data_IF_986486629688
#
_entry.id   IF_986486629688
#
_cell.length_a   1.000
_cell.length_b   1.000
_cell.length_c   1.000
_cell.angle_alpha   90.00
_cell.angle_beta   90.00
_cell.angle_gamma   90.00
#
_symmetry.space_group_name_H-M   'P 1'
#
loop_
_entity.id
_entity.type
_entity.pdbx_description
1 polymer ?
#
# COMPACT_ATOMS: atom_id res chain seq x y z
N UNK A 1 -3.05 -17.73 -18.73
CA UNK A 1 -3.67 -17.61 -17.85
C UNK A 1 -2.67 -17.32 -17.15
N UNK A 2 -3.04 -15.83 -16.70
CA UNK A 2 -2.17 -14.63 -15.42
C UNK A 2 -2.48 -14.60 -14.48
N UNK A 3 -1.84 -15.58 -13.50
CA UNK A 3 -2.01 -15.64 -11.32
C UNK A 3 -1.36 -13.98 -11.12
N UNK A 4 -2.73 -13.28 -10.79
CA UNK A 4 -2.44 -11.90 -10.23
C UNK A 4 -2.35 -12.57 -8.45
N UNK A 5 -0.89 -11.84 -8.20
CA UNK A 5 -0.97 -12.23 -7.15
C UNK A 5 -1.51 -11.51 -6.08
N UNK A 6 -1.60 -11.96 -4.82
CA UNK A 6 -2.89 -11.69 -3.54
C UNK A 6 -2.51 -9.94 -2.95
N UNK A 7 -1.09 -9.59 -3.35
CA UNK A 7 -0.46 -8.69 -2.44
C UNK A 7 0.32 -8.93 -1.47
N UNK A 8 1.26 -8.87 -0.92
CA UNK A 8 2.11 -9.20 0.27
C UNK A 8 1.62 -7.57 1.62
N UNK A 9 0.72 -8.07 2.41
CA UNK A 9 0.58 -7.30 3.66
C UNK A 9 2.49 -6.48 4.00
N UNK A 10 2.24 -5.07 4.03
CA UNK A 10 3.51 -4.36 4.06
C UNK A 10 2.99 -3.08 4.26
N UNK A 11 3.75 -2.37 5.14
CA UNK A 11 3.45 -1.03 5.92
C UNK A 11 4.33 0.23 4.88
N UNK A 12 3.99 1.13 4.89
CA UNK A 12 4.43 2.00 4.21
C UNK A 12 5.72 2.42 4.83
N UNK A 13 6.51 2.44 6.45
CA UNK A 13 7.69 3.04 6.32
C UNK A 13 8.32 1.67 5.68
N UNK A 14 8.12 0.21 5.70
CA UNK A 14 8.95 -0.49 4.99
C UNK A 14 9.58 -0.54 3.83
N UNK A 15 8.57 0.09 2.73
CA UNK A 15 8.58 0.56 1.74
C UNK A 15 9.61 1.53 1.68
N UNK A 16 9.56 2.71 1.98
CA UNK A 16 10.25 3.77 2.78
C UNK A 16 11.86 3.49 2.47
N UNK A 17 12.02 2.60 3.98
CA UNK A 17 13.25 2.17 4.42
C UNK A 17 14.30 1.25 3.09
N UNK A 18 13.25 0.36 2.55
CA UNK A 18 13.67 -0.56 1.66
C UNK A 18 13.25 -1.10 0.59
N UNK A 19 13.59 0.33 -0.83
CA UNK A 19 12.56 0.44 -2.10
C UNK A 19 12.93 -0.40 -2.89
N UNK A 20 14.19 -0.43 -3.42
CA UNK A 20 14.56 -1.98 -4.03
C UNK A 20 14.10 -3.17 -3.59
N UNK A 21 13.73 -3.55 -2.45
CA UNK A 21 12.99 -5.24 -2.16
C UNK A 21 11.53 -5.40 -2.21
N UNK A 22 10.96 -4.63 -2.60
CA UNK A 22 9.62 -4.45 -2.67
C UNK A 22 9.24 -3.94 -4.24
N UNK A 23 9.79 -3.28 -5.25
CA UNK A 23 10.30 -2.58 -7.01
C UNK A 23 9.59 -4.06 -7.14
N UNK A 24 8.83 -3.59 -8.32
CA UNK A 24 8.05 -4.45 -9.16
C UNK A 24 7.02 -5.71 -8.36
N UNK A 25 6.65 -5.30 -6.89
CA UNK A 25 5.99 -6.88 -6.61
C UNK A 25 4.82 -5.98 -5.97
N UNK A 26 3.65 -7.04 -5.93
CA UNK A 26 2.31 -6.43 -5.41
C UNK A 26 2.16 -6.67 -4.09
N UNK A 27 1.83 -5.56 -3.58
CA UNK A 27 1.70 -5.22 -2.17
C UNK A 27 0.02 -5.16 -1.55
N UNK A 28 0.02 -5.04 -0.55
CA UNK A 28 -1.37 -4.62 0.68
C UNK A 28 -0.76 -3.44 1.22
N UNK A 29 -1.47 -2.60 1.43
CA UNK A 29 -1.36 -1.76 1.83
C UNK A 29 -1.80 -0.51 2.39
N UNK A 30 -2.11 -0.13 3.71
CA UNK A 30 -2.92 0.63 4.65
C UNK A 30 -2.28 1.86 4.71
N UNK A 31 -3.69 2.93 4.41
CA UNK A 31 -2.39 4.19 4.70
C UNK A 31 -3.32 5.60 5.16
N UNK A 32 -3.74 6.75 5.36
CA UNK A 32 -4.61 7.97 4.91
C UNK A 32 -4.39 8.28 3.84
N UNK A 33 -5.24 8.52 2.99
CA UNK A 33 -4.93 9.00 1.58
C UNK A 33 -5.05 11.15 2.09
N UNK A 34 -4.08 11.36 1.36
CA UNK A 34 -3.87 12.66 1.46
C UNK A 34 -3.54 13.21 -0.28
N UNK A 35 -3.92 14.91 -0.45
CA UNK A 35 -3.07 15.19 -1.46
C UNK A 35 -3.48 14.64 -3.28
N UNK A 36 -4.78 14.48 -3.23
CA UNK A 36 -5.45 13.41 -4.42
C UNK A 36 -6.12 14.88 -5.63
N UNK A 37 -4.74 14.76 -6.39
CA UNK A 37 -5.41 15.36 -7.90
C UNK A 37 -5.91 14.32 -8.88
N UNK A 38 -7.22 14.45 -8.83
CA UNK A 38 -7.48 13.67 -9.97
C UNK A 38 -7.19 13.91 -11.63
N UNK A 39 -7.02 15.21 -11.87
CA UNK A 39 -6.52 15.64 -13.24
C UNK A 39 -5.38 15.56 -13.33
N UNK A 40 -4.43 14.77 -12.68
CA UNK A 40 -3.12 13.91 -12.78
C UNK A 40 -3.31 12.65 -12.06
N UNK A 41 -4.26 11.92 -11.86
CA UNK A 41 -4.13 10.42 -11.53
C UNK A 41 -3.28 10.31 -10.45
N UNK A 42 -3.00 10.96 -9.72
CA UNK A 42 -2.10 11.02 -8.19
C UNK A 42 -2.74 11.27 -7.21
N UNK A 43 -2.25 10.35 -5.78
CA UNK A 43 -2.36 10.80 -4.81
C UNK A 43 -1.43 10.65 -3.86
N UNK A 44 -1.65 10.86 -2.75
CA UNK A 44 -0.10 10.48 -1.82
C UNK A 44 -1.01 9.41 -0.72
N UNK A 45 0.05 8.66 -0.34
CA UNK A 45 -0.83 7.63 1.26
C UNK A 45 -0.03 8.07 2.35
N UNK A 46 -0.13 8.29 3.40
CA UNK A 46 0.22 8.45 4.42
C UNK A 46 0.39 7.46 5.71
N UNK A 47 1.11 6.94 6.38
CA UNK A 47 1.47 6.38 7.32
C UNK A 47 2.37 6.59 8.73
N UNK A 48 2.29 6.70 10.07
CA UNK A 48 3.12 7.15 10.83
C UNK A 48 3.82 8.86 10.37
N UNK A 49 5.03 8.45 10.08
CA UNK A 49 6.43 9.43 9.96
C UNK A 49 6.69 9.01 8.12
N UNK A 50 6.11 8.17 6.86
CA UNK A 50 5.93 7.76 5.83
C UNK A 50 5.38 8.19 4.68
N UNK A 51 5.44 8.07 3.85
CA UNK A 51 4.68 8.54 2.55
C UNK A 51 4.97 7.98 1.62
N UNK A 52 3.94 7.36 0.69
CA UNK A 52 3.67 6.37 -0.52
C UNK A 52 3.32 6.86 -1.61
N UNK A 53 3.70 7.91 -2.65
CA UNK A 53 3.05 8.00 -3.68
C UNK A 53 2.32 7.35 -4.74
N UNK A 54 1.05 7.01 -5.12
CA UNK A 54 0.10 6.41 -5.93
C UNK A 54 -0.08 7.06 -6.92
N UNK A 55 -0.25 6.52 -8.10
CA UNK A 55 -1.10 6.65 -9.67
C UNK A 55 -2.73 5.53 -9.57
N UNK A 56 -3.43 6.47 -9.12
CA UNK A 56 -5.07 6.11 -9.20
C UNK A 56 -5.24 5.94 -10.65
N UNK A 57 -4.84 5.85 -11.83
CA UNK A 57 -5.38 5.96 -13.43
C UNK A 57 -6.47 4.28 -13.53
N UNK A 58 -6.20 3.43 -12.55
CA UNK A 58 -6.67 2.06 -12.41
C UNK A 58 -7.94 2.07 -11.85
N UNK A 59 -7.84 3.07 -10.36
CA UNK A 59 -9.37 3.49 -9.89
C UNK A 59 -9.67 4.64 -9.39
N UNK A 60 -11.20 4.19 -9.55
CA UNK A 60 -11.99 5.62 -9.19
C UNK A 60 -11.59 5.86 -7.64
N UNK A 61 -11.36 7.18 -7.54
CA UNK A 61 -11.16 7.54 -6.52
C UNK A 61 -12.84 8.28 -5.23
N UNK A 62 -13.51 7.77 -4.36
CA UNK A 62 -14.63 8.02 -4.31
C UNK A 62 -14.88 7.94 -2.82
N UNK A 63 -13.46 8.51 -2.11
CA UNK A 63 -12.99 8.33 -0.46
C UNK A 63 -12.85 9.88 -0.27
N UNK A 64 -13.52 10.44 0.96
CA UNK A 64 -13.29 11.76 1.34
C UNK A 64 -11.08 12.14 1.03
N UNK A 65 -11.05 13.28 1.12
CA UNK A 65 -9.82 13.73 1.58
C UNK A 65 -9.41 13.29 2.87
N UNK A 66 -8.33 12.69 3.49
CA UNK A 66 -7.82 12.17 4.97
C UNK A 66 -8.49 10.98 4.80
N UNK A 67 -8.90 10.11 4.66
CA UNK A 67 -9.87 8.97 4.81
C UNK A 67 -8.89 7.87 4.59
N UNK A 68 -8.51 7.45 5.75
CA UNK A 68 -7.97 5.87 5.88
C UNK A 68 -8.56 5.24 4.81
N UNK A 69 -7.42 4.20 4.11
CA UNK A 69 -7.70 3.77 2.74
C UNK A 69 -6.71 2.34 3.04
N UNK A 70 -7.37 1.31 2.68
CA UNK A 70 -6.41 -0.12 2.24
C UNK A 70 -6.65 0.09 0.30
N UNK A 71 -4.96 -0.08 -0.20
CA UNK A 71 -5.01 -0.63 -1.75
C UNK A 71 -4.22 -1.83 -1.52
N UNK A 72 -4.57 -2.96 -2.91
CA UNK A 72 -4.17 -3.34 -3.28
C UNK A 72 -3.52 -3.22 -4.79
N UNK A 73 -2.03 -3.32 -5.10
CA UNK A 73 -1.62 -3.45 -6.40
C UNK A 73 -0.09 -3.28 -6.67
N UNK A 74 0.42 -2.84 -7.54
CA UNK A 74 1.40 -3.33 -8.20
C UNK A 74 2.22 -2.19 -7.60
N UNK A 75 3.72 -2.49 -7.16
CA UNK A 75 4.65 -1.46 -7.20
C UNK A 75 5.98 -1.08 -7.79
N UNK A 76 6.08 -0.11 -8.08
CA UNK A 76 7.77 0.17 -8.77
C UNK A 76 8.09 1.51 -8.76
N UNK A 77 9.86 1.30 -8.54
CA UNK A 77 10.66 2.19 -8.51
C UNK A 77 10.86 3.26 -9.87
N UNK A 78 10.20 4.65 -9.20
CA UNK A 78 10.27 5.64 -10.19
C UNK A 78 11.27 6.15 -10.41
N UNK A 79 12.50 6.10 -11.10
CA UNK A 79 13.75 6.81 -11.15
C UNK A 79 13.97 8.52 -11.74
N UNK A 80 12.73 8.77 -11.98
CA UNK A 80 12.80 10.45 -12.23
C UNK A 80 12.26 10.87 -10.48
N UNK A 81 11.13 10.52 -10.16
CA UNK A 81 11.14 10.70 -8.23
C UNK A 81 11.96 10.47 -7.49
N UNK A 82 12.63 8.95 -7.88
CA UNK A 82 13.50 8.74 -7.07
C UNK A 82 13.14 7.74 -5.11
N UNK A 83 11.87 7.10 -5.87
CA UNK A 83 10.44 6.27 -4.97
C UNK A 83 9.94 6.21 -5.83
N UNK A 84 9.54 4.69 -4.43
CA UNK A 84 8.39 3.65 -5.16
C UNK A 84 6.89 4.39 -5.30
N UNK A 85 6.30 3.80 -6.14
CA UNK A 85 4.72 4.51 -6.75
C UNK A 85 3.64 3.11 -6.90
N UNK A 86 3.23 3.37 -5.85
CA UNK A 86 1.91 2.92 -6.06
C UNK A 86 0.99 2.57 -7.09
N UNK A 87 0.59 1.39 -7.78
CA UNK A 87 -0.45 1.15 -9.23
C UNK A 87 -1.57 0.38 -8.19
N UNK A 88 -2.21 1.23 -7.65
CA UNK A 88 -3.24 0.03 -7.10
C UNK A 88 -4.22 -0.26 -8.07
N UNK A 89 -5.09 -1.98 -8.04
CA UNK A 89 -5.86 -2.30 -8.64
C UNK A 89 -7.44 -2.39 -7.99
N UNK A 90 -6.95 -2.59 -6.74
CA UNK A 90 -8.30 -1.91 -5.26
C UNK A 90 -7.83 -0.89 -4.59
N UNK A 91 -8.51 0.07 -4.57
CA UNK A 91 -8.70 0.90 -3.43
C UNK A 91 -10.08 0.97 -2.67
N UNK A 92 -9.95 0.46 -1.04
CA UNK A 92 -10.99 0.73 -0.04
C UNK A 92 -11.03 1.81 1.44
N UNK A 93 -11.90 2.33 1.16
CA UNK A 93 -12.08 2.97 2.32
C UNK A 93 -12.15 2.06 3.75
N UNK A 94 -11.50 2.46 4.59
CA UNK A 94 -11.47 1.88 5.87
C UNK A 94 -11.78 2.67 6.97
N UNK A 95 -12.55 3.90 7.26
CA UNK A 95 -11.56 4.68 8.16
C UNK A 95 -12.71 4.26 9.59
N UNK A 96 -13.33 3.22 9.28
CA UNK A 96 -13.38 2.76 10.91
C UNK A 96 -13.07 1.59 11.72
N UNK A 97 -11.78 1.22 11.04
CA UNK A 97 -10.65 0.02 11.35
C UNK A 97 -9.55 0.53 12.67
N UNK A 98 -9.45 -0.30 13.60
CA UNK A 98 -8.85 0.24 14.49
C UNK A 98 -7.27 -0.34 14.12
N UNK A 99 -6.32 1.15 13.94
CA UNK A 99 -4.88 0.58 13.33
C UNK A 99 -4.46 -0.28 14.56
N UNK A 100 -4.26 -0.31 15.46
CA UNK A 100 -3.91 -0.72 16.42
C UNK A 100 -3.62 -2.53 16.18
N UNK A 101 -5.04 -2.99 15.95
CA UNK A 101 -5.23 -4.22 16.25
C UNK A 101 -5.21 -4.46 14.96
N UNK A 102 -5.34 -3.93 13.37
CA UNK A 102 -5.11 -4.13 12.16
C UNK A 102 -3.17 -4.45 12.15
N UNK A 103 -2.38 -3.66 12.77
CA UNK A 103 -1.20 -3.65 12.63
C UNK A 103 -0.59 -5.00 13.35
N UNK A 104 -1.26 -5.35 14.57
CA UNK A 104 -0.90 -6.61 15.73
C UNK A 104 -1.25 -7.43 14.41
N UNK A 105 -2.83 -7.44 13.51
CA UNK A 105 -2.91 -8.70 13.00
C UNK A 105 -1.90 -8.84 12.17
N UNK A 106 -1.64 -8.06 10.98
CA UNK A 106 -0.40 -8.16 10.39
C UNK A 106 0.30 -8.84 10.57
N UNK A 107 1.45 -8.42 11.65
CA UNK A 107 2.53 -8.99 12.31
C UNK A 107 2.50 -10.34 12.91
N UNK A 108 1.32 -10.63 13.17
CA UNK A 108 0.72 -12.14 13.72
C UNK A 108 0.67 -13.34 12.66
N UNK A 109 -0.29 -12.29 11.52
CA UNK A 109 -0.10 -13.66 10.06
C UNK A 109 1.45 -13.16 9.44
N UNK A 110 2.60 -12.65 9.65
CA UNK A 110 3.83 -12.97 9.35
C UNK A 110 4.56 -13.49 9.92
N UNK A 111 4.16 -13.71 10.81
CA UNK A 111 5.03 -14.91 12.24
C UNK A 111 4.43 -16.10 12.14
N UNK A 112 3.04 -16.38 11.31
CA UNK A 112 2.60 -17.61 11.09
C UNK A 112 2.95 -18.35 9.64
N UNK A 113 3.14 -17.51 9.10
CA UNK A 113 3.92 -17.67 7.86
C UNK A 113 4.90 -18.05 8.18
N UNK A 114 6.07 -17.71 8.85
CA UNK A 114 7.37 -18.07 8.97
C UNK A 114 7.30 -19.04 9.56
N UNK A 115 6.60 -19.29 10.42
CA UNK A 115 6.43 -20.73 11.47
C UNK A 115 6.41 -21.81 10.29
N UNK A 116 4.93 -21.90 9.34
CA UNK A 116 4.67 -22.55 8.64
C UNK A 116 5.21 -22.81 7.53
N UNK A 117 6.32 -21.85 7.62
CA UNK A 117 7.83 -22.30 6.19
C UNK A 117 9.15 -22.92 6.60
N UNK A 118 8.95 -22.83 8.05
CA UNK A 118 10.21 -23.83 8.82
C UNK A 118 9.61 -25.32 8.84
N UNK A 119 10.53 -26.23 8.30
CA UNK A 119 10.66 -27.74 8.28
C UNK A 119 10.28 -28.29 9.24
#
# INVERSE_FOLDING_TARGET
MTTLSSGKHVFIEELVENPQKYDNTSIRVLGRLIDYHAARNTATMVSKNASLRLNTELVEIYVRDTCLVQCIGEVHYDQNIGQLVLKPRILRNMDIVDIDIYEKTVLASRQYDKSAASP
#
